data_IF_898257297640
#
_entry.id   IF_898257297640
#
_cell.length_a   1.000
_cell.length_b   1.000
_cell.length_c   1.000
_cell.angle_alpha   90.00
_cell.angle_beta   90.00
_cell.angle_gamma   90.00
#
_symmetry.space_group_name_H-M   'P 1'
#
loop_
_entity.id
_entity.type
_entity.pdbx_description
1 polymer ?
#
# COMPACT_ATOMS: atom_id res chain seq x y z
N UNK A 1 -19.02 -10.86 -40.04
CA UNK A 1 -18.32 -9.56 -39.14
C UNK A 1 -17.37 -9.26 -38.89
N UNK A 2 -15.77 -9.42 -38.94
CA UNK A 2 -14.13 -8.88 -38.03
C UNK A 2 -15.00 -7.69 -37.68
N UNK A 3 -15.33 -7.22 -36.27
CA UNK A 3 -15.44 -6.17 -35.38
C UNK A 3 -14.25 -5.49 -35.68
N UNK A 4 -13.56 -4.35 -36.69
CA UNK A 4 -12.51 -3.87 -36.75
C UNK A 4 -12.05 -2.97 -35.48
N UNK A 5 -11.42 -3.48 -34.33
CA UNK A 5 -10.80 -2.31 -32.86
C UNK A 5 -10.80 -0.88 -33.45
N UNK A 6 -11.64 0.30 -32.48
CA UNK A 6 -11.93 1.21 -33.18
C UNK A 6 -10.40 1.95 -32.53
N UNK A 7 -9.86 2.92 -32.55
CA UNK A 7 -8.97 3.53 -32.05
C UNK A 7 -8.52 3.65 -30.76
N UNK A 8 -9.56 4.01 -30.09
CA UNK A 8 -9.34 3.65 -28.57
C UNK A 8 -9.07 2.65 -27.66
N UNK A 9 -9.84 1.68 -28.22
CA UNK A 9 -9.59 0.19 -27.93
C UNK A 9 -8.57 -0.09 -28.02
N UNK A 10 -7.72 0.34 -29.16
CA UNK A 10 -6.32 -0.02 -29.49
C UNK A 10 -5.07 0.77 -28.68
N UNK A 11 -5.43 2.08 -28.12
CA UNK A 11 -5.00 2.55 -27.27
C UNK A 11 -4.86 2.11 -26.11
N UNK A 12 -6.25 1.67 -25.52
CA UNK A 12 -6.09 0.58 -24.10
C UNK A 12 -5.78 -0.52 -24.21
N UNK A 13 -5.83 -1.30 -25.14
CA UNK A 13 -4.72 -2.66 -25.66
C UNK A 13 -3.54 -1.91 -25.29
N UNK A 14 -2.91 -1.33 -25.82
CA UNK A 14 -1.55 -1.07 -25.52
C UNK A 14 -1.04 -0.63 -24.42
N UNK A 15 -2.13 0.39 -23.71
CA UNK A 15 -1.51 0.36 -22.65
C UNK A 15 -1.92 -0.65 -21.58
N UNK A 16 -2.43 -1.19 -21.49
CA UNK A 16 -2.83 -2.38 -20.30
C UNK A 16 -1.40 -3.69 -21.04
N UNK A 17 -1.05 -3.35 -22.48
CA UNK A 17 0.07 -4.40 -22.59
C UNK A 17 1.84 -3.61 -22.14
N UNK A 18 1.56 -2.37 -21.91
CA UNK A 18 2.98 -2.44 -21.03
C UNK A 18 3.10 -1.94 -19.86
N UNK A 19 2.00 -1.92 -19.20
CA UNK A 19 1.37 -2.01 -17.88
C UNK A 19 1.74 -3.38 -17.06
N UNK A 20 1.31 -4.54 -17.93
CA UNK A 20 1.49 -5.77 -17.57
C UNK A 20 2.65 -6.03 -17.50
N UNK A 21 4.05 -5.83 -19.05
CA UNK A 21 4.94 -5.88 -19.11
C UNK A 21 5.81 -5.57 -17.89
N UNK A 22 5.89 -4.43 -17.55
CA UNK A 22 5.91 -3.25 -16.83
C UNK A 22 6.01 -3.29 -15.26
N UNK A 23 4.84 -4.34 -15.07
CA UNK A 23 4.45 -4.99 -13.50
C UNK A 23 5.29 -6.30 -13.51
N UNK A 24 5.75 -7.33 -14.63
CA UNK A 24 6.13 -8.07 -14.16
C UNK A 24 7.91 -8.21 -14.03
N UNK A 25 7.91 -6.94 -14.82
CA UNK A 25 9.64 -6.78 -14.95
C UNK A 25 9.69 -6.23 -13.32
N UNK A 26 9.24 -5.03 -13.06
CA UNK A 26 9.43 -4.12 -11.84
C UNK A 26 9.26 -5.23 -10.57
N UNK A 27 8.12 -5.86 -10.72
CA UNK A 27 7.58 -6.87 -9.48
C UNK A 27 8.34 -8.67 -9.67
N UNK A 28 9.60 -8.42 -10.16
CA UNK A 28 10.36 -9.42 -10.52
C UNK A 28 11.68 -9.00 -10.13
N UNK A 29 12.10 -7.82 -10.73
CA UNK A 29 13.61 -7.59 -10.43
C UNK A 29 13.98 -6.67 -9.47
N UNK A 30 12.82 -5.75 -9.31
CA UNK A 30 12.55 -4.49 -8.36
C UNK A 30 12.99 -3.10 -9.47
N UNK A 31 13.14 -1.93 -9.42
CA UNK A 31 13.21 -0.67 -9.38
C UNK A 31 14.59 -0.90 -10.46
N UNK A 32 16.00 -0.96 -9.66
CA UNK A 32 16.61 -0.58 -9.93
C UNK A 32 17.34 -1.58 -11.56
N UNK A 33 17.19 -2.62 -11.10
CA UNK A 33 17.49 -3.74 -12.36
C UNK A 33 16.47 -3.52 -13.90
N UNK A 34 15.87 -2.56 -13.80
CA UNK A 34 14.80 -2.68 -15.00
C UNK A 34 15.15 -1.36 -15.92
N UNK A 35 14.99 -1.44 -16.90
CA UNK A 35 14.92 -0.50 -18.00
C UNK A 35 14.04 -0.31 -19.48
N UNK A 36 13.40 0.36 -19.89
CA UNK A 36 12.95 0.62 -21.09
C UNK A 36 13.62 -0.32 -22.44
N UNK A 37 14.43 -0.69 -22.51
CA UNK A 37 14.79 -1.65 -23.19
C UNK A 37 14.50 -3.11 -23.13
N UNK A 38 14.93 -3.33 -21.46
CA UNK A 38 14.72 -4.86 -21.08
C UNK A 38 12.82 -5.21 -21.32
N UNK A 39 12.14 -4.11 -20.75
CA UNK A 39 11.28 -4.42 -21.26
C UNK A 39 10.13 -4.65 -22.35
N UNK A 40 10.61 -3.67 -23.10
CA UNK A 40 10.37 -3.99 -24.78
C UNK A 40 10.90 -5.27 -25.45
N UNK A 41 12.57 -5.28 -24.89
CA UNK A 41 13.16 -6.93 -25.39
C UNK A 41 12.04 -7.92 -24.86
N UNK A 42 12.01 -8.26 -23.43
CA UNK A 42 11.19 -9.27 -23.02
C UNK A 42 9.97 -9.65 -23.54
N UNK A 43 9.19 -8.50 -23.35
CA UNK A 43 7.75 -8.74 -23.51
C UNK A 43 7.40 -7.98 -25.47
N UNK A 44 8.01 -8.17 -26.27
CA UNK A 44 7.47 -8.13 -27.72
C UNK A 44 7.24 -6.54 -28.12
N UNK A 45 7.73 -5.85 -26.85
CA UNK A 45 7.02 -4.31 -27.42
C UNK A 45 8.36 -3.36 -28.21
N UNK A 46 7.26 -2.99 -29.27
CA UNK A 46 8.10 -1.83 -30.22
C UNK A 46 8.46 -0.82 -29.40
N UNK A 47 10.30 -0.34 -29.03
CA UNK A 47 10.45 0.90 -28.76
C UNK A 47 9.88 2.29 -29.56
N UNK A 48 8.78 1.97 -30.54
CA UNK A 48 8.29 3.01 -30.85
C UNK A 48 6.67 3.28 -29.96
N UNK A 49 5.98 2.13 -29.92
CA UNK A 49 4.86 2.42 -28.98
C UNK A 49 5.70 2.21 -28.00
N UNK A 50 6.31 1.82 -26.84
CA UNK A 50 6.54 2.30 -25.82
C UNK A 50 6.99 3.91 -25.53
N UNK A 51 7.18 3.98 -26.37
CA UNK A 51 7.65 5.48 -25.80
C UNK A 51 6.82 6.86 -26.69
N UNK A 52 5.61 6.43 -27.49
CA UNK A 52 4.41 7.07 -27.81
C UNK A 52 4.01 7.56 -26.40
N UNK A 53 4.15 6.16 -25.49
CA UNK A 53 3.23 6.20 -24.16
C UNK A 53 3.44 6.91 -23.04
N UNK A 54 4.96 6.29 -22.89
CA UNK A 54 5.65 6.73 -21.62
C UNK A 54 7.56 7.28 -22.08
N UNK A 55 7.54 8.21 -21.58
CA UNK A 55 9.06 8.75 -22.28
C UNK A 55 10.27 8.33 -20.92
N UNK A 56 9.55 7.44 -20.14
CA UNK A 56 11.03 7.16 -19.09
C UNK A 56 10.56 5.54 -18.15
N UNK A 57 11.72 4.76 -17.63
CA UNK A 57 11.28 4.00 -16.40
C UNK A 57 10.14 4.37 -15.13
N UNK A 58 10.61 5.89 -14.55
CA UNK A 58 10.28 6.33 -13.59
C UNK A 58 8.19 6.58 -13.69
N UNK A 59 7.91 7.00 -14.87
CA UNK A 59 6.41 7.08 -15.44
C UNK A 59 6.03 5.80 -14.90
N UNK A 60 6.41 4.61 -15.99
CA UNK A 60 5.93 3.04 -15.74
C UNK A 60 6.03 2.41 -14.66
N UNK A 61 7.38 3.18 -13.73
CA UNK A 61 7.25 2.59 -12.45
C UNK A 61 6.64 3.10 -11.06
N UNK A 62 5.83 4.41 -11.49
CA UNK A 62 4.84 5.48 -10.37
C UNK A 62 3.57 4.90 -11.03
N UNK A 63 3.06 4.49 -12.00
CA UNK A 63 1.86 4.06 -12.63
C UNK A 63 1.87 2.45 -11.86
N UNK A 64 2.81 1.35 -11.94
CA UNK A 64 2.72 0.16 -11.20
C UNK A 64 2.68 0.47 -10.23
N UNK A 65 3.36 1.72 -9.22
CA UNK A 65 2.77 1.73 -7.61
C UNK A 65 1.46 1.96 -7.51
N UNK A 66 1.10 3.52 -8.29
CA UNK A 66 -0.20 3.72 -8.35
C UNK A 66 -1.48 2.82 -8.47
N UNK A 67 -1.44 1.83 -9.17
CA UNK A 67 -2.40 0.70 -9.60
C UNK A 67 -2.29 -0.26 -8.53
N UNK A 68 -0.95 -0.84 -8.36
CA UNK A 68 -1.00 -1.32 -6.51
C UNK A 68 -1.57 -1.04 -5.44
N UNK A 69 -1.21 0.44 -5.21
CA UNK A 69 -1.73 1.09 -4.27
C UNK A 69 -3.50 1.25 -4.18
N UNK A 70 -3.98 1.58 -5.38
CA UNK A 70 -5.40 1.43 -5.33
C UNK A 70 -5.67 -0.04 -5.12
N UNK A 71 -5.26 -0.99 -6.30
CA UNK A 71 -6.01 -2.56 -5.65
C UNK A 71 -5.91 -2.76 -4.63
N UNK A 72 -4.96 -2.67 -4.33
CA UNK A 72 -4.66 -2.84 -2.21
C UNK A 72 -5.84 -2.18 -1.64
N UNK A 73 -6.01 -0.95 -1.36
CA UNK A 73 -6.96 0.28 -1.00
C UNK A 73 -8.37 -0.93 -1.32
N UNK A 74 -8.54 -0.75 -2.24
CA UNK A 74 -10.06 -1.59 -2.60
C UNK A 74 -10.32 -2.71 -1.91
N UNK A 75 -8.96 -3.64 -1.76
CA UNK A 75 -9.05 -4.86 -1.10
C UNK A 75 -9.07 -4.49 -0.13
N UNK A 76 -8.52 -3.69 1.07
CA UNK A 76 -8.71 -3.45 2.71
C UNK A 76 -9.69 -2.75 2.51
N UNK A 77 -10.50 -2.00 1.74
CA UNK A 77 -11.86 -1.44 1.96
C UNK A 77 -13.33 -1.97 2.01
N UNK A 78 -12.56 -3.28 1.22
CA UNK A 78 -13.86 -4.61 1.39
C UNK A 78 -13.78 -5.12 2.16
N UNK A 79 -12.75 -5.94 2.59
CA UNK A 79 -12.20 -6.66 3.49
C UNK A 79 -12.48 -6.36 5.19
N UNK A 80 -12.22 -5.32 5.45
CA UNK A 80 -12.44 -4.20 6.75
C UNK A 80 -13.59 -4.37 7.16
N UNK A 81 -14.86 -4.48 6.10
CA UNK A 81 -16.12 -4.47 6.14
C UNK A 81 -16.41 -5.76 7.24
N UNK A 82 -15.83 -6.61 6.74
CA UNK A 82 -15.91 -8.02 7.72
C UNK A 82 -15.27 -7.72 8.80
N UNK A 83 -14.51 -7.28 9.43
CA UNK A 83 -14.15 -7.56 10.77
C UNK A 83 -14.99 -7.14 11.47
N UNK A 84 -14.67 -8.18 12.48
CA UNK A 84 -15.49 -8.38 13.74
C UNK A 84 -15.85 -7.51 14.80
N UNK A 85 -16.22 -6.73 15.38
CA UNK A 85 -16.45 -5.69 16.28
C UNK A 85 -16.22 -6.32 17.79
N UNK A 86 -16.30 -7.22 18.30
CA UNK A 86 -16.40 -8.13 19.23
C UNK A 86 -15.11 -8.33 20.19
N UNK A 87 -13.55 -8.31 19.31
CA UNK A 87 -12.70 -8.22 19.61
C UNK A 87 -12.00 -7.16 19.02
N UNK A 88 -11.50 -5.93 19.65
CA UNK A 88 -10.63 -4.83 19.27
C UNK A 88 -9.32 -4.76 18.69
N UNK A 89 -8.78 -6.14 19.49
CA UNK A 89 -7.42 -6.26 19.62
C UNK A 89 -7.45 -7.57 17.87
N UNK A 90 -8.22 -8.24 17.86
CA UNK A 90 -7.88 -8.70 16.84
C UNK A 90 -8.17 -8.39 15.59
N UNK A 91 -9.21 -7.11 15.72
CA UNK A 91 -9.92 -6.43 14.70
C UNK A 91 -8.67 -5.62 14.00
N UNK A 92 -7.63 -4.65 14.98
CA UNK A 92 -6.31 -4.09 14.45
C UNK A 92 -5.60 -5.16 14.19
N UNK A 93 -5.24 -6.60 14.64
CA UNK A 93 -4.47 -7.41 13.57
C UNK A 93 -5.04 -7.38 12.52
N UNK A 94 -6.20 -7.97 12.19
CA UNK A 94 -6.43 -7.99 11.55
C UNK A 94 -6.76 -7.20 9.62
N UNK A 95 -6.86 -6.31 10.39
CA UNK A 95 -6.94 -5.26 9.23
C UNK A 95 -5.68 -4.51 8.93
N UNK A 96 -4.74 -4.86 9.72
CA UNK A 96 -3.14 -4.63 8.80
C UNK A 96 -2.81 -6.07 7.88
N UNK A 97 -3.36 -7.30 8.18
CA UNK A 97 -2.45 -8.57 7.73
C UNK A 97 -3.27 -9.27 6.93
N UNK A 98 -4.79 -8.21 6.55
CA UNK A 98 -5.33 -8.07 5.13
C UNK A 98 -4.33 -7.83 3.94
N UNK A 99 -3.69 -6.74 4.31
CA UNK A 99 -2.65 -6.58 3.07
C UNK A 99 -1.28 -7.84 2.57
N UNK A 100 -1.14 -8.50 3.75
CA UNK A 100 -0.51 -10.00 3.39
C UNK A 100 -1.03 -10.90 2.62
N UNK A 101 -2.71 -10.77 3.20
CA UNK A 101 -3.32 -11.66 2.07
C UNK A 101 -3.21 -11.34 0.66
N UNK A 102 -3.70 -9.65 0.54
CA UNK A 102 -3.92 -9.48 -1.00
C UNK A 102 -2.39 -9.74 -1.61
N UNK A 103 -1.28 -9.77 -0.68
CA UNK A 103 0.23 -9.81 -1.68
C UNK A 103 0.77 -10.77 -1.87
N UNK A 104 -0.45 -12.17 -1.07
CA UNK A 104 -0.28 -13.65 -1.33
C UNK A 104 -0.61 -14.34 -2.73
N UNK A 105 -1.99 -13.17 -3.11
CA UNK A 105 -2.80 -13.32 -4.38
C UNK A 105 -1.64 -12.46 -5.76
N UNK A 106 -0.86 -11.82 -5.22
CA UNK A 106 -0.32 -10.46 -6.23
C UNK A 106 1.09 -10.53 -6.06
N UNK A 107 1.94 -11.27 -6.58
CA UNK A 107 3.13 -11.13 -5.57
C UNK A 107 4.26 -10.75 -6.65
N UNK A 108 3.55 -9.72 -7.84
CA UNK A 108 4.44 -9.11 -8.59
C UNK A 108 4.39 -7.58 -7.68
N UNK A 109 3.14 -7.30 -7.33
CA UNK A 109 2.85 -5.95 -6.82
C UNK A 109 3.41 -5.99 -5.74
N UNK A 110 3.46 -7.00 -4.90
CA UNK A 110 4.51 -7.15 -3.28
C UNK A 110 5.63 -6.51 -3.73
N UNK A 111 6.61 -6.80 -4.57
CA UNK A 111 7.57 -6.58 -4.91
C UNK A 111 7.59 -4.79 -5.05
N UNK A 112 6.47 -4.39 -5.90
CA UNK A 112 6.52 -2.90 -6.28
C UNK A 112 6.03 -2.24 -4.96
N UNK A 113 5.44 -2.34 -4.77
CA UNK A 113 5.20 -1.94 -3.07
C UNK A 113 6.04 -1.97 -2.23
N UNK A 114 6.76 -3.08 -1.82
CA UNK A 114 8.13 -3.24 -1.06
C UNK A 114 9.31 -1.94 -1.22
N UNK A 115 9.60 -2.04 -2.68
CA UNK A 115 10.28 -1.02 -3.56
C UNK A 115 9.76 0.49 -3.34
N UNK A 116 8.51 0.88 -3.35
CA UNK A 116 8.16 1.85 -3.12
C UNK A 116 7.86 2.73 -1.46
N UNK A 117 8.06 1.73 -0.95
CA UNK A 117 7.53 1.55 0.48
C UNK A 117 8.99 1.66 1.30
N UNK A 118 9.82 0.42 1.11
CA UNK A 118 11.04 0.34 1.91
C UNK A 118 12.24 0.72 0.98
N UNK A 119 12.19 0.97 -0.14
CA UNK A 119 13.23 1.57 -1.13
C UNK A 119 13.09 2.35 -2.02
N UNK A 120 12.03 3.52 -1.46
CA UNK A 120 12.05 3.96 -2.89
C UNK A 120 13.29 4.69 -3.16
N UNK A 121 12.79 5.14 -4.94
CA UNK A 121 14.39 5.70 -5.27
C UNK A 121 13.73 6.80 -5.27
N UNK A 122 14.85 7.72 -4.56
CA UNK A 122 15.36 9.09 -3.94
C UNK A 122 14.26 10.30 -4.71
N UNK A 123 14.53 10.17 -5.63
CA UNK A 123 13.84 11.34 -7.09
C UNK A 123 12.24 10.95 -7.01
N UNK A 124 12.25 9.90 -6.82
CA UNK A 124 10.43 9.59 -6.59
C UNK A 124 9.35 9.77 -5.81
N UNK A 125 10.34 9.91 -4.48
CA UNK A 125 9.79 9.83 -2.68
C UNK A 125 8.72 10.46 -2.61
N UNK A 126 8.99 12.06 -3.44
CA UNK A 126 8.00 12.93 -2.63
C UNK A 126 6.30 12.23 -3.56
N UNK A 127 6.86 11.59 -4.80
CA UNK A 127 5.60 11.26 -6.17
C UNK A 127 4.92 10.03 -5.16
N UNK A 128 5.93 9.04 -4.75
CA UNK A 128 5.27 8.16 -4.02
C UNK A 128 4.43 8.30 -3.00
N UNK A 129 4.80 9.03 -1.87
CA UNK A 129 4.00 9.88 -0.76
C UNK A 129 3.09 10.58 -1.13
N UNK A 130 2.68 10.96 -1.95
CA UNK A 130 1.35 11.42 -2.96
C UNK A 130 0.43 10.62 -3.12
N UNK A 131 0.82 9.66 -3.93
CA UNK A 131 0.36 8.13 -4.18
C UNK A 131 -0.02 7.37 -2.96
N UNK A 132 0.40 7.57 -1.93
CA UNK A 132 0.21 6.62 -0.56
C UNK A 132 -0.80 7.61 -0.23
N UNK A 133 -1.12 8.55 -0.14
CA UNK A 133 -2.41 9.58 1.07
C UNK A 133 -3.32 9.46 0.86
N UNK A 134 -3.96 8.14 -0.29
CA UNK A 134 -5.57 7.90 -0.39
C UNK A 134 -4.92 6.43 0.80
N UNK A 135 -4.35 5.77 1.38
CA UNK A 135 -4.38 4.46 1.81
C UNK A 135 -3.67 5.27 3.42
N UNK A 136 -3.18 6.11 3.46
CA UNK A 136 -3.36 7.15 5.17
C UNK A 136 -4.74 7.03 5.41
N UNK A 137 -5.31 7.68 4.40
CA UNK A 137 -6.90 7.91 4.97
C UNK A 137 -7.34 7.09 5.24
N UNK A 138 -7.58 5.80 4.73
CA UNK A 138 -8.21 5.15 5.23
C UNK A 138 -7.19 3.78 6.71
N UNK A 139 -5.94 4.21 7.13
CA UNK A 139 -5.62 3.59 7.84
C UNK A 139 -6.59 4.51 9.38
N UNK A 140 -6.59 6.24 8.77
CA UNK A 140 -6.86 6.74 9.76
C UNK A 140 -8.02 6.63 10.33
N UNK A 141 -9.19 6.59 8.79
CA UNK A 141 -10.37 6.24 9.29
C UNK A 141 -11.13 5.24 9.99
N UNK A 142 -9.77 3.77 9.59
CA UNK A 142 -10.25 2.95 10.46
C UNK A 142 -10.13 2.96 12.21
N UNK A 143 -8.77 3.50 12.45
CA UNK A 143 -8.37 4.32 13.49
C UNK A 143 -9.71 4.99 14.49
N UNK A 144 -10.10 5.73 13.90
CA UNK A 144 -11.32 6.77 13.76
C UNK A 144 -12.67 5.88 14.62
N UNK A 145 -13.19 4.76 13.66
CA UNK A 145 -14.12 4.16 13.53
C UNK A 145 -13.94 3.36 15.04
N UNK A 146 -12.53 2.46 15.53
CA UNK A 146 -12.34 1.94 16.17
C UNK A 146 -12.94 3.04 17.68
N UNK A 147 -12.03 4.38 17.44
CA UNK A 147 -12.16 5.48 18.96
C UNK A 147 -13.75 5.30 19.24
N UNK A 148 -14.60 5.32 18.20
CA UNK A 148 -15.70 6.51 18.37
C UNK A 148 -16.85 4.89 18.76
N UNK A 149 -16.12 3.83 19.03
CA UNK A 149 -17.13 2.51 19.25
C UNK A 149 -16.64 2.10 20.21
N UNK A 150 -15.42 2.36 20.83
CA UNK A 150 -15.16 2.16 22.34
C UNK A 150 -14.88 3.52 23.36
N UNK A 151 -15.50 3.30 24.48
CA UNK A 151 -15.47 4.58 25.61
C UNK A 151 -14.20 5.07 25.86
N UNK A 152 -13.88 6.49 25.90
CA UNK A 152 -12.30 6.92 26.23
C UNK A 152 -12.40 6.71 27.33
N UNK A 153 -11.25 6.35 28.06
CA UNK A 153 -10.41 6.54 29.78
C UNK A 153 -10.82 8.21 30.27
N UNK A 154 -11.58 7.85 31.22
CA UNK A 154 -11.81 9.60 32.01
C UNK A 154 -11.24 10.81 31.81
N UNK A 155 -9.99 10.23 32.03
CA UNK A 155 -8.90 11.18 32.45
C UNK A 155 -8.76 12.11 30.96
N UNK A 156 -8.50 11.07 29.59
CA UNK A 156 -8.56 11.50 28.38
C UNK A 156 -9.27 13.09 27.98
N UNK A 157 -8.94 13.64 27.37
CA UNK A 157 -9.51 14.95 26.59
C UNK A 157 -9.98 14.66 24.67
N UNK A 158 -10.52 15.11 24.18
CA UNK A 158 -10.71 14.71 23.17
C UNK A 158 -9.15 15.45 22.32
N UNK A 159 -8.93 16.23 22.75
CA UNK A 159 -8.18 17.27 21.79
C UNK A 159 -6.49 16.16 21.96
N UNK A 160 -6.81 15.79 22.89
CA UNK A 160 -5.20 15.28 23.85
C UNK A 160 -5.25 13.34 22.63
N UNK A 161 -6.55 12.50 22.39
CA UNK A 161 -6.33 11.26 21.64
C UNK A 161 -6.24 12.50 20.27
N UNK A 162 -7.24 13.15 19.54
CA UNK A 162 -6.69 13.86 18.20
C UNK A 162 -5.28 13.72 18.20
N UNK A 163 -4.38 14.49 19.00
CA UNK A 163 -2.84 14.68 18.94
C UNK A 163 -2.17 13.17 19.21
N UNK A 164 -2.69 12.30 19.66
CA UNK A 164 -1.97 10.45 19.81
C UNK A 164 -2.89 10.28 18.21
N UNK A 165 -3.58 10.12 17.47
CA UNK A 165 -3.89 9.85 16.35
C UNK A 165 -2.68 10.34 15.13
N UNK A 166 -2.82 11.95 15.63
CA UNK A 166 -1.18 12.14 14.39
C UNK A 166 -0.09 11.75 14.69
N UNK A 167 0.30 11.51 16.35
CA UNK A 167 1.77 10.86 16.71
C UNK A 167 1.69 9.61 15.69
N UNK A 168 0.52 8.56 15.89
CA UNK A 168 0.37 7.17 15.41
C UNK A 168 0.96 7.37 13.94
N UNK A 169 0.71 8.24 13.06
CA UNK A 169 0.82 8.34 11.69
C UNK A 169 2.21 8.73 11.96
N UNK A 170 2.74 9.57 12.48
CA UNK A 170 4.14 9.85 12.07
C UNK A 170 5.08 8.81 12.91
N UNK A 171 4.79 7.75 13.67
CA UNK A 171 4.95 6.80 14.42
C UNK A 171 5.56 5.13 13.15
N UNK A 172 4.01 5.24 11.93
CA UNK A 172 4.33 4.41 11.30
C UNK A 172 5.11 5.24 10.18
N UNK A 173 4.98 6.27 9.56
CA UNK A 173 6.24 6.95 8.86
C UNK A 173 7.64 6.78 9.85
N UNK A 174 8.35 6.75 10.66
CA UNK A 174 9.23 6.22 11.02
C UNK A 174 9.58 5.14 11.00
N UNK A 175 8.72 4.11 11.79
CA UNK A 175 8.73 2.60 11.52
C UNK A 175 9.17 2.15 10.07
N UNK A 176 8.20 2.71 9.02
CA UNK A 176 8.74 2.11 7.62
C UNK A 176 9.82 2.76 7.04
N UNK A 177 10.26 3.83 7.72
CA UNK A 177 11.58 4.23 7.68
C UNK A 177 12.88 3.33 8.05
N UNK A 178 12.42 3.09 9.47
CA UNK A 178 13.40 2.20 9.63
C UNK A 178 13.94 0.60 9.26
N UNK A 179 12.75 0.41 8.53
CA UNK A 179 13.03 -1.08 7.72
C UNK A 179 13.54 -0.57 6.28
N UNK A 180 13.61 0.40 5.95
CA UNK A 180 14.35 0.89 4.79
C UNK A 180 16.06 0.62 5.17
N UNK A 181 16.64 -0.31 4.03
CA UNK A 181 17.56 -0.72 4.23
C UNK A 181 18.04 -1.62 4.87
N UNK A 182 17.16 -2.68 5.30
CA UNK A 182 17.06 -4.05 6.00
C UNK A 182 16.74 -5.34 4.72
N UNK A 183 16.63 -6.65 5.60
CA UNK A 183 16.92 -7.86 4.34
C UNK A 183 15.30 -7.72 3.82
N UNK A 184 14.93 -7.98 2.94
CA UNK A 184 13.55 -7.80 1.63
C UNK A 184 12.45 -8.62 2.19
N UNK A 185 12.58 -10.14 2.39
CA UNK A 185 11.48 -11.06 2.24
C UNK A 185 10.93 -11.05 3.60
N UNK A 186 11.55 -11.26 5.07
CA UNK A 186 11.01 -10.88 6.08
C UNK A 186 10.81 -9.66 6.82
N UNK A 187 10.94 -8.94 6.04
CA UNK A 187 10.78 -7.05 7.18
C UNK A 187 9.68 -6.65 6.45
N UNK A 188 8.74 -7.26 5.35
CA UNK A 188 7.05 -6.78 5.21
C UNK A 188 6.07 -7.29 6.02
N UNK A 189 6.15 -8.61 6.69
CA UNK A 189 5.28 -9.45 7.30
C UNK A 189 5.77 -8.80 8.90
N UNK A 190 6.69 -8.88 9.72
CA UNK A 190 7.09 -8.19 10.28
C UNK A 190 7.04 -6.71 10.85
N UNK A 191 7.33 -5.85 9.48
CA UNK A 191 6.73 -4.37 9.32
C UNK A 191 5.15 -4.23 9.84
N UNK A 192 4.27 -5.15 9.13
CA UNK A 192 2.50 -5.62 9.47
C UNK A 192 2.46 -5.71 10.82
N UNK A 193 3.16 -6.96 11.26
CA UNK A 193 3.03 -7.73 13.01
C UNK A 193 3.11 -6.22 13.84
N UNK A 194 4.35 -5.69 13.74
CA UNK A 194 4.95 -4.08 14.62
C UNK A 194 4.00 -3.22 14.34
N UNK A 195 3.54 -3.02 13.12
CA UNK A 195 2.01 -2.04 13.11
C UNK A 195 1.55 -2.81 14.14
N UNK A 196 0.96 -3.43 13.82
CA UNK A 196 -0.68 -4.06 14.81
C UNK A 196 -0.36 -3.68 16.44
N UNK A 197 1.03 -4.74 16.77
CA UNK A 197 1.00 -4.82 17.97
C UNK A 197 1.42 -3.33 18.59
N UNK A 198 1.67 -2.65 18.22
CA UNK A 198 2.01 -0.94 18.36
C UNK A 198 1.02 0.10 18.52
N UNK A 199 -0.22 -0.48 17.51
CA UNK A 199 -1.25 0.18 17.30
C UNK A 199 -2.13 -0.37 18.76
N UNK A 200 -1.86 -1.34 19.14
CA UNK A 200 -2.68 -2.07 20.10
C UNK A 200 -2.64 -1.60 21.21
N UNK A 201 -0.92 -1.38 21.42
CA UNK A 201 0.07 -1.07 22.45
C UNK A 201 -1.04 0.70 22.71
N UNK A 202 -0.78 1.49 21.99
CA UNK A 202 -1.50 2.97 21.85
C UNK A 202 -2.90 2.73 21.93
N UNK A 203 -3.79 2.48 21.36
CA UNK A 203 -5.31 2.51 21.86
C UNK A 203 -5.75 1.47 23.12
N UNK A 204 -4.88 0.88 23.42
CA UNK A 204 -5.01 -0.05 24.63
C UNK A 204 -4.46 0.97 25.93
N UNK A 205 -3.88 1.86 25.20
CA UNK A 205 -3.65 2.65 26.61
C UNK A 205 -4.44 3.98 26.92
N UNK A 206 -4.92 3.81 25.88
CA UNK A 206 -5.75 5.55 25.63
C UNK A 206 -7.43 4.79 25.84
N UNK A 207 -8.04 3.79 25.79
CA UNK A 207 -9.28 3.02 25.89
C UNK A 207 -9.16 2.47 27.16
N UNK A 208 -10.54 2.80 27.91
CA UNK A 208 -10.99 1.81 29.07
C UNK A 208 -11.05 0.51 29.10
N UNK A 209 -9.94 0.48 29.45
CA UNK A 209 -10.26 -1.42 30.46
C UNK A 209 -11.42 -1.44 30.97
N UNK A 210 -12.71 -2.38 30.26
CA UNK A 210 -13.97 -2.78 30.70
C UNK A 210 -13.39 -3.84 32.25
N UNK A 211 -13.79 -3.14 33.41
CA UNK A 211 -13.61 -3.67 34.59
C UNK A 211 -13.89 -5.48 34.45
N UNK A 212 -13.03 -6.13 34.59
CA UNK A 212 -13.66 -7.60 34.59
C UNK A 212 -14.53 -7.88 35.99
N UNK A 213 -15.72 -7.47 35.55
CA UNK A 213 -17.46 -8.12 36.53
C UNK A 213 -16.85 -8.91 37.53
#
# INVERSE_FOLDING_TARGET
RICSMTQKERQERSRKEIYQAALEEFGTYGYDKVNMERICGNHGISKGMMYHYYSNKDELFLLCVERTFQELRAHVERDMAHLSGEDTAAAVKDFFMIRERFFQLHPQQKLVFESAMLRPPKHLAAQIQALRAPMRRLNQEFIEGLIDKMPLRPDLKPEMVTRYLETIESLFQNMIVSYQGGHPAQDFHAMLETAGELLNMVLFGILRHADPA
#
